data_IF_792496796206
#
_entry.id   IF_792496796206
#
_cell.length_a   1.000
_cell.length_b   1.000
_cell.length_c   1.000
_cell.angle_alpha   90.00
_cell.angle_beta   90.00
_cell.angle_gamma   90.00
#
_symmetry.space_group_name_H-M   'P 1'
#
loop_
_entity.id
_entity.type
_entity.pdbx_description
1 polymer ?
#
# COMPACT_ATOMS: atom_id res chain seq x y z
N UNK A 1 -10.19 -27.92 8.37
CA UNK A 1 -9.90 -26.54 8.27
C UNK A 1 -8.70 -25.92 8.61
N UNK A 2 -7.72 -25.40 7.41
CA UNK A 2 -6.33 -24.89 7.76
C UNK A 2 -5.97 -23.82 8.92
N UNK A 3 -4.62 -23.64 9.03
CA UNK A 3 -4.73 -22.59 9.96
C UNK A 3 -4.51 -21.46 9.16
N UNK A 4 -4.75 -20.87 7.96
CA UNK A 4 -4.58 -20.21 6.81
C UNK A 4 -5.90 -19.93 6.58
N UNK A 5 -6.95 -20.79 7.08
CA UNK A 5 -8.30 -20.39 6.44
C UNK A 5 -9.13 -19.70 7.96
N UNK A 6 -8.53 -19.99 8.91
CA UNK A 6 -8.96 -20.18 9.86
C UNK A 6 -8.47 -18.33 10.72
N UNK A 7 -7.44 -18.33 10.35
CA UNK A 7 -6.78 -16.80 10.75
C UNK A 7 -7.26 -15.53 9.77
N UNK A 8 -7.55 -16.22 8.63
CA UNK A 8 -8.44 -15.19 7.40
C UNK A 8 -9.82 -15.00 8.27
N UNK A 9 -10.64 -15.98 8.71
CA UNK A 9 -11.88 -15.22 8.97
C UNK A 9 -11.86 -14.72 10.37
N UNK A 10 -10.92 -14.56 11.34
CA UNK A 10 -10.79 -13.86 12.39
C UNK A 10 -10.81 -12.54 12.28
N UNK A 11 -9.28 -12.58 11.41
CA UNK A 11 -8.40 -11.45 10.94
C UNK A 11 -9.71 -10.51 9.99
N UNK A 12 -9.94 -11.29 9.12
CA UNK A 12 -11.50 -9.90 8.83
C UNK A 12 -12.69 -9.70 9.43
N UNK A 13 -13.25 -11.03 10.67
CA UNK A 13 -14.09 -10.53 11.30
C UNK A 13 -14.00 -9.69 12.56
N UNK A 14 -12.79 -9.26 12.63
CA UNK A 14 -12.20 -8.85 13.78
C UNK A 14 -11.67 -7.00 13.56
N UNK A 15 -10.62 -7.30 12.28
CA UNK A 15 -10.15 -5.66 11.99
C UNK A 15 -10.80 -5.31 10.70
N UNK A 16 -11.97 -5.57 10.02
CA UNK A 16 -12.86 -4.83 8.69
C UNK A 16 -13.76 -4.51 9.43
N UNK A 17 -13.72 -3.24 9.42
CA UNK A 17 -14.75 -2.06 9.89
C UNK A 17 -15.76 -1.57 8.36
N UNK A 18 -15.71 -2.18 7.57
CA UNK A 18 -16.60 -1.75 6.29
C UNK A 18 -16.23 -1.02 5.19
N UNK A 19 -14.83 -0.07 5.92
CA UNK A 19 -13.90 1.00 4.92
C UNK A 19 -12.40 0.58 4.60
N UNK A 20 -12.01 0.19 6.01
CA UNK A 20 -10.80 -0.43 6.34
C UNK A 20 -10.67 -1.12 7.11
N UNK A 21 -9.00 -2.03 7.14
CA UNK A 21 -8.91 -2.65 8.46
C UNK A 21 -8.26 -1.33 9.46
N UNK A 22 -9.31 -1.65 10.90
CA UNK A 22 -8.71 -1.26 12.19
C UNK A 22 -6.87 -1.78 12.03
N UNK A 23 -6.17 -1.01 13.35
CA UNK A 23 -4.83 -0.93 13.46
C UNK A 23 -4.54 -2.13 14.16
N UNK A 24 -5.12 -2.48 15.01
CA UNK A 24 -5.93 -3.66 16.37
C UNK A 24 -7.54 -3.82 16.70
N UNK A 25 -7.39 -4.96 17.12
CA UNK A 25 -8.26 -5.59 17.55
C UNK A 25 -8.98 -5.30 19.07
N UNK A 26 -8.09 -3.43 19.61
CA UNK A 26 -8.56 -3.55 20.91
C UNK A 26 -9.22 -2.08 20.78
N UNK A 27 -9.88 -1.40 21.66
CA UNK A 27 -11.13 -0.89 22.25
C UNK A 27 -10.50 0.88 22.00
N UNK A 28 -9.12 0.69 22.16
CA UNK A 28 -8.72 2.29 22.61
C UNK A 28 -9.26 3.68 21.23
N UNK A 29 -8.80 4.48 20.75
CA UNK A 29 -8.91 5.19 19.82
C UNK A 29 -8.16 5.24 18.67
N UNK A 30 -6.67 4.91 19.07
CA UNK A 30 -5.88 4.53 17.98
C UNK A 30 -6.05 3.21 17.50
N UNK A 31 -6.89 2.32 17.82
CA UNK A 31 -7.11 0.95 17.59
C UNK A 31 -7.79 0.96 16.34
N UNK A 32 -8.31 2.01 15.90
CA UNK A 32 -9.52 2.71 14.69
C UNK A 32 -8.15 3.54 13.80
N UNK A 33 -7.38 3.96 14.29
CA UNK A 33 -6.25 4.38 13.23
C UNK A 33 -6.41 3.90 11.79
N UNK A 34 -5.94 4.50 10.77
CA UNK A 34 -6.13 3.85 9.61
C UNK A 34 -4.10 4.11 9.48
N UNK A 35 -3.61 3.00 9.27
CA UNK A 35 -2.05 2.77 8.96
C UNK A 35 -1.82 2.71 7.94
N UNK A 36 -0.59 3.15 7.66
CA UNK A 36 0.02 3.49 6.20
C UNK A 36 0.08 1.77 5.97
N UNK A 37 1.04 1.06 6.47
CA UNK A 37 1.28 -0.38 6.13
C UNK A 37 0.16 -1.23 6.50
N UNK A 38 -1.02 -1.72 6.77
CA UNK A 38 -2.14 -2.41 7.29
C UNK A 38 -2.42 -3.62 5.99
N UNK A 39 -1.81 -3.28 4.82
CA UNK A 39 -1.79 -4.23 3.90
C UNK A 39 -0.40 -4.68 3.55
N UNK A 40 0.55 -5.07 4.38
CA UNK A 40 1.73 -5.47 4.00
C UNK A 40 2.17 -6.83 3.63
N UNK A 41 0.71 -7.73 4.19
CA UNK A 41 0.85 -8.82 3.82
C UNK A 41 0.42 -9.24 2.48
N UNK A 42 -0.34 -8.41 2.61
CA UNK A 42 -1.05 -8.56 0.72
C UNK A 42 -0.22 -8.18 -0.44
N UNK A 43 0.72 -6.84 0.22
CA UNK A 43 1.89 -6.53 -0.64
C UNK A 43 2.69 -7.69 -1.32
N UNK A 44 3.35 -8.26 -0.27
CA UNK A 44 4.09 -9.53 -0.21
C UNK A 44 3.31 -10.57 -1.22
N UNK A 45 2.25 -10.90 -0.81
CA UNK A 45 1.44 -11.91 -1.61
C UNK A 45 1.19 -11.80 -3.05
N UNK A 46 0.93 -10.45 -3.15
CA UNK A 46 1.06 -9.61 -5.15
C UNK A 46 2.07 -9.77 -5.52
N UNK A 47 3.02 -9.63 -4.85
CA UNK A 47 4.86 -9.43 -5.47
C UNK A 47 5.05 -10.95 -5.53
N UNK A 48 4.54 -11.75 -4.73
CA UNK A 48 4.88 -12.94 -5.14
C UNK A 48 4.39 -14.15 -5.45
N UNK A 49 3.27 -13.82 -6.64
CA UNK A 49 2.09 -14.45 -7.44
C UNK A 49 1.43 -15.03 -6.77
N UNK A 50 1.14 -15.28 -5.47
CA UNK A 50 -0.45 -15.72 -4.36
C UNK A 50 -1.53 -15.33 -4.59
N UNK A 51 -2.82 -16.32 -4.54
CA UNK A 51 -3.55 -15.52 -4.41
C UNK A 51 -3.74 -14.55 -2.88
N UNK A 52 -5.04 -13.23 -3.52
CA UNK A 52 -4.97 -12.39 -2.77
C UNK A 52 -5.57 -13.02 -1.69
N UNK A 53 -4.97 -12.16 -0.08
CA UNK A 53 -5.54 -12.38 1.29
C UNK A 53 -6.61 -12.03 1.31
N UNK A 54 -7.18 -10.96 0.51
CA UNK A 54 -8.65 -10.19 0.70
C UNK A 54 -8.88 -10.08 -0.61
N UNK A 55 -10.76 -9.77 -0.71
CA UNK A 55 -11.08 -9.32 -1.73
C UNK A 55 -10.81 -8.42 -2.48
N UNK A 56 -10.84 -8.20 -3.85
CA UNK A 56 -10.23 -7.06 -4.40
C UNK A 56 -10.68 -5.24 -4.28
N UNK A 57 -12.64 -5.38 -3.73
CA UNK A 57 -12.82 -4.04 -3.62
C UNK A 57 -12.29 -3.97 -2.01
N UNK A 58 -12.05 -4.66 -0.97
CA UNK A 58 -12.17 -4.26 0.03
C UNK A 58 -10.45 -3.71 0.37
N UNK A 59 -9.70 -4.48 -0.83
CA UNK A 59 -8.20 -4.20 -0.82
C UNK A 59 -8.17 -2.50 -1.38
N UNK A 60 -8.86 -2.58 -2.39
CA UNK A 60 -8.79 -1.17 -3.30
C UNK A 60 -9.31 0.05 -2.34
N UNK A 61 -11.00 -0.21 -1.32
CA UNK A 61 -11.13 0.48 -0.58
C UNK A 61 -10.30 0.98 0.76
N UNK A 62 -9.39 -0.05 0.96
CA UNK A 62 -8.32 0.33 1.84
C UNK A 62 -7.09 1.36 1.21
N UNK A 63 -6.40 0.75 0.53
CA UNK A 63 -5.34 1.46 -0.04
C UNK A 63 -6.32 3.11 -0.77
N UNK A 64 -7.15 3.52 -1.29
CA UNK A 64 -8.03 4.57 -0.97
C UNK A 64 -7.78 5.35 0.00
N UNK A 65 -8.35 4.47 1.27
CA UNK A 65 -8.58 5.32 2.45
C UNK A 65 -7.18 5.70 2.90
N UNK A 66 -6.23 4.94 2.76
CA UNK A 66 -4.63 5.27 3.09
C UNK A 66 -4.37 6.38 2.07
N UNK A 67 -4.73 6.51 0.80
CA UNK A 67 -4.55 7.39 0.41
C UNK A 67 -5.18 8.68 0.61
N UNK A 68 -6.75 8.85 1.22
CA UNK A 68 -6.87 10.02 1.00
C UNK A 68 -6.88 10.82 2.48
N UNK A 69 -6.68 9.87 3.56
CA UNK A 69 -6.15 10.27 4.61
C UNK A 69 -4.80 10.04 4.90
N UNK A 70 -3.40 9.27 5.05
CA UNK A 70 -2.19 9.20 5.42
C UNK A 70 -1.23 9.82 3.86
N UNK A 71 -2.01 9.81 3.03
CA UNK A 71 -1.06 10.78 1.87
C UNK A 71 -1.49 12.21 1.88
N UNK A 72 -3.24 12.29 1.30
CA UNK A 72 -3.18 13.66 0.65
C UNK A 72 -3.91 14.65 1.60
N UNK A 73 -4.15 14.24 3.26
CA UNK A 73 -4.32 14.75 4.70
C UNK A 73 -2.90 15.58 4.63
N UNK A 74 -1.89 14.65 4.31
CA UNK A 74 -0.60 15.72 5.11
C UNK A 74 -0.05 16.42 3.57
N UNK A 75 0.11 17.50 3.76
CA UNK A 75 0.31 18.84 3.00
C UNK A 75 0.19 18.25 1.62
N UNK A 76 -0.64 18.15 1.21
CA UNK A 76 -1.60 17.90 -0.03
C UNK A 76 -0.73 16.49 -0.53
N UNK A 77 -0.63 15.48 0.15
CA UNK A 77 0.12 14.40 -0.45
C UNK A 77 2.22 14.47 -1.17
N UNK A 78 2.48 15.84 -0.54
CA UNK A 78 3.89 16.31 -0.72
C UNK A 78 5.11 15.97 0.03
N UNK A 79 4.75 15.00 1.03
CA UNK A 79 5.64 14.06 2.13
C UNK A 79 5.41 12.86 1.96
N UNK A 80 4.62 11.99 1.58
CA UNK A 80 4.76 10.30 1.43
C UNK A 80 3.53 10.23 2.65
N UNK A 81 3.34 8.96 2.99
CA UNK A 81 2.06 8.08 3.81
C UNK A 81 2.62 8.37 5.69
N UNK A 82 2.04 9.33 6.08
CA UNK A 82 1.84 9.43 7.51
C UNK A 82 1.86 7.67 8.01
N UNK A 83 2.48 7.44 9.08
CA UNK A 83 2.11 5.95 9.41
C UNK A 83 0.52 5.77 9.72
N UNK A 84 0.32 6.80 11.04
CA UNK A 84 -1.09 6.57 11.62
C UNK A 84 -1.97 7.93 11.60
N UNK A 85 -3.35 7.19 11.22
CA UNK A 85 -4.44 8.77 10.86
C UNK A 85 -5.28 8.14 11.42
N UNK A 86 -6.19 9.01 12.75
CA UNK A 86 -7.44 8.80 13.38
C UNK A 86 -7.74 9.00 12.22
N UNK A 87 -9.52 8.22 12.29
CA UNK A 87 -10.31 8.57 11.22
C UNK A 87 -11.39 9.89 11.23
N UNK A 88 -10.68 10.96 11.99
CA UNK A 88 -11.28 12.13 11.95
C UNK A 88 -9.98 13.13 11.08
N UNK A 89 -9.39 12.33 10.38
CA UNK A 89 -8.48 13.05 9.62
C UNK A 89 -7.02 13.51 10.43
N UNK A 90 -6.73 13.64 12.08
CA UNK A 90 -6.28 14.25 12.39
C UNK A 90 -4.84 13.10 12.46
N UNK A 91 -3.54 13.24 12.33
CA UNK A 91 -2.38 12.31 12.81
C UNK A 91 -2.52 11.85 14.32
N UNK A 92 -2.50 10.35 13.90
CA UNK A 92 -1.96 10.08 15.79
C UNK A 92 -0.86 10.17 15.86
N UNK A 93 -0.90 10.84 17.20
CA UNK A 93 0.31 11.39 17.89
C UNK A 93 0.47 10.56 19.26
N UNK A 94 -0.23 9.19 19.37
CA UNK A 94 0.13 7.89 20.40
C UNK A 94 1.12 7.58 20.80
N UNK A 95 1.97 7.55 19.28
CA UNK A 95 3.66 7.18 19.88
C UNK A 95 4.41 8.29 18.62
N UNK A 96 5.58 7.82 19.36
CA UNK A 96 6.67 9.03 18.11
C UNK A 96 6.47 8.25 16.67
N UNK A 97 6.29 6.84 16.68
CA UNK A 97 6.41 6.11 15.20
C UNK A 97 5.00 6.55 14.31
N UNK A 98 4.32 7.05 15.07
CA UNK A 98 2.48 7.29 14.20
C UNK A 98 2.33 7.98 13.76
N UNK A 99 3.46 8.83 14.15
CA UNK A 99 3.38 10.39 13.39
C UNK A 99 4.11 10.80 12.56
N UNK A 100 5.04 9.82 12.12
CA UNK A 100 5.90 9.86 11.33
C UNK A 100 5.93 8.98 10.19
N UNK A 101 6.43 9.73 8.75
CA UNK A 101 6.41 9.16 7.30
C UNK A 101 7.37 8.37 7.46
N UNK A 102 7.08 7.09 7.01
CA UNK A 102 8.39 5.99 6.88
C UNK A 102 8.68 6.05 5.56
N UNK A 103 10.11 6.37 4.73
CA UNK A 103 10.28 6.60 3.53
C UNK A 103 10.13 4.95 2.85
N UNK A 104 11.02 3.85 3.09
CA UNK A 104 10.84 2.46 3.04
C UNK A 104 9.00 2.34 2.59
N UNK A 105 7.98 2.29 3.80
CA UNK A 105 6.69 2.32 3.79
C UNK A 105 5.74 3.04 2.88
N UNK A 106 6.70 4.20 2.50
CA UNK A 106 5.52 4.76 1.85
C UNK A 106 5.78 4.49 -0.11
N UNK A 107 7.13 4.03 -0.21
CA UNK A 107 7.68 2.92 -1.37
C UNK A 107 6.82 1.77 -1.40
N UNK A 108 6.95 1.16 -0.25
CA UNK A 108 6.32 -0.25 -0.50
C UNK A 108 4.66 -0.16 -0.11
N UNK A 109 3.88 1.01 0.00
CA UNK A 109 2.38 1.02 -0.49
C UNK A 109 2.33 1.37 -1.66
N UNK A 110 3.17 2.59 -2.05
CA UNK A 110 2.88 2.79 -3.77
C UNK A 110 3.15 1.42 -4.43
N UNK A 111 3.98 0.38 -4.30
CA UNK A 111 4.07 -0.93 -4.84
C UNK A 111 2.97 -1.62 -5.09
N UNK A 112 2.10 -1.64 -3.97
CA UNK A 112 0.81 -2.15 -3.47
C UNK A 112 -0.17 -1.83 -4.41
N UNK A 113 -0.15 -0.31 -4.48
CA UNK A 113 -1.22 0.47 -5.28
C UNK A 113 -0.99 0.16 -6.82
N UNK A 114 0.26 -0.20 -7.28
CA UNK A 114 0.97 -0.36 -8.28
C UNK A 114 0.02 -1.80 -8.62
N UNK A 115 0.60 -2.72 -7.95
CA UNK A 115 -0.14 -4.04 -7.88
C UNK A 115 -1.58 -4.29 -8.39
N UNK A 116 -2.19 -3.55 -7.30
CA UNK A 116 -3.86 -3.26 -7.53
C UNK A 116 -4.88 -2.24 -8.89
N UNK A 117 -3.75 -1.58 -9.75
CA UNK A 117 -3.89 -0.70 -10.65
C UNK A 117 -4.52 0.70 -10.45
N UNK A 118 -3.67 0.79 -9.37
CA UNK A 118 -4.48 2.46 -8.71
C UNK A 118 -3.37 3.33 -9.46
N UNK A 119 -2.37 3.78 -10.10
CA UNK A 119 -1.12 4.31 -10.93
C UNK A 119 -1.17 5.70 -10.47
N UNK A 120 -2.39 6.36 -10.23
CA UNK A 120 -2.14 8.07 -10.25
C UNK A 120 -1.80 8.22 -8.41
N UNK A 121 -2.66 7.51 -7.59
CA UNK A 121 -2.29 7.44 -5.99
C UNK A 121 -0.95 7.16 -5.53
N UNK A 122 -0.88 5.90 -6.60
CA UNK A 122 1.12 5.23 -6.05
C UNK A 122 2.23 6.20 -6.21
N UNK A 123 1.65 6.56 -7.87
CA UNK A 123 2.97 8.14 -8.06
C UNK A 123 2.43 9.14 -7.36
N UNK A 124 2.14 9.64 -6.97
CA UNK A 124 1.41 10.50 -6.00
C UNK A 124 2.24 10.09 -5.04
N UNK A 125 1.49 9.27 -4.15
CA UNK A 125 2.18 8.82 -3.12
C UNK A 125 3.38 8.71 -2.87
N UNK A 126 4.11 8.18 -3.61
CA UNK A 126 5.98 7.84 -4.20
C UNK A 126 6.95 9.19 -4.24
N UNK A 127 6.17 10.38 -5.09
CA UNK A 127 6.27 11.78 -5.20
C UNK A 127 6.45 12.61 -3.97
N UNK A 128 5.35 12.67 -2.95
CA UNK A 128 5.64 12.68 -1.69
C UNK A 128 7.58 12.84 -1.27
N UNK A 129 7.65 11.80 -1.61
CA UNK A 129 9.21 11.28 -0.75
C UNK A 129 10.27 11.85 -1.83
N UNK A 130 10.08 12.07 -2.80
CA UNK A 130 10.55 12.83 -3.70
C UNK A 130 11.21 14.16 -3.24
N UNK A 131 9.69 14.70 -3.50
CA UNK A 131 9.66 16.31 -3.00
C UNK A 131 10.10 16.42 -1.66
N UNK A 132 9.56 16.12 -0.35
CA UNK A 132 10.26 16.17 0.76
C UNK A 132 11.39 16.14 1.11
N UNK A 133 12.36 15.19 0.35
CA UNK A 133 13.70 14.48 1.08
C UNK A 133 14.37 15.50 -0.58
N UNK A 134 14.05 15.15 -1.50
CA UNK A 134 15.15 15.40 -2.89
C UNK A 134 15.32 16.57 -3.41
N UNK A 135 13.71 17.30 -3.83
CA UNK A 135 13.42 18.37 -4.29
C UNK A 135 14.38 19.62 -3.66
N UNK A 136 14.34 20.84 -4.60
CA UNK A 136 14.90 21.83 -4.10
C UNK A 136 14.23 22.49 -3.34
N UNK A 137 13.44 22.44 -3.04
CA UNK A 137 12.46 22.87 -2.39
C UNK A 137 11.86 22.03 -0.31
N UNK A 138 12.82 21.14 -0.62
CA UNK A 138 12.54 19.50 0.15
C UNK A 138 13.83 20.29 1.28
N UNK A 139 14.01 19.23 2.70
CA UNK A 139 14.52 18.99 3.63
C UNK A 139 15.92 18.51 2.86
N UNK A 140 16.95 18.43 1.78
CA UNK A 140 17.78 18.17 1.69
C UNK A 140 18.21 16.78 1.91
N UNK A 141 17.81 15.53 1.91
CA UNK A 141 17.95 14.29 2.59
C UNK A 141 18.82 13.39 1.19
N UNK A 142 19.21 13.94 -0.16
CA UNK A 142 20.08 13.41 -1.29
C UNK A 142 21.43 12.64 -0.94
N UNK A 143 21.05 11.75 -1.03
CA UNK A 143 22.33 10.29 -1.11
C UNK A 143 22.17 10.20 0.81
N UNK A 144 20.92 10.49 1.77
CA UNK A 144 21.25 10.26 2.78
C UNK A 144 19.91 10.11 3.12
N UNK A 145 18.94 9.39 2.89
CA UNK A 145 17.54 9.63 2.96
C UNK A 145 17.12 8.27 4.07
N UNK A 146 16.46 9.26 5.19
CA UNK A 146 16.19 8.43 6.46
C UNK A 146 15.18 7.89 6.11
N UNK A 147 15.18 6.99 7.63
CA UNK A 147 14.30 6.02 7.99
C UNK A 147 12.85 6.74 7.56
N UNK A 148 12.79 7.88 8.49
CA UNK A 148 11.59 8.65 9.20
C UNK A 148 11.47 10.16 9.01
N UNK A 149 10.89 10.50 8.74
CA UNK A 149 10.30 12.23 9.02
C UNK A 149 9.13 12.67 9.66
N UNK A 150 8.95 13.41 10.25
CA UNK A 150 8.09 14.27 10.72
C UNK A 150 7.09 15.84 10.07
N UNK A 151 5.82 15.94 10.17
CA UNK A 151 5.18 16.36 9.09
C UNK A 151 5.73 18.32 9.21
N UNK A 152 6.97 18.53 9.47
CA UNK A 152 7.33 19.34 9.78
C UNK A 152 9.18 18.89 9.51
N UNK A 153 9.40 18.06 8.99
CA UNK A 153 10.79 18.09 8.38
C UNK A 153 11.87 17.21 9.40
N UNK A 154 11.57 17.06 10.89
CA UNK A 154 12.76 16.54 11.27
C UNK A 154 13.26 15.11 11.03
N UNK A 155 14.17 14.48 10.95
CA UNK A 155 14.14 13.41 10.62
C UNK A 155 14.55 12.68 11.78
N UNK A 156 14.80 11.14 11.33
CA UNK A 156 15.24 9.61 11.99
C UNK A 156 15.76 9.12 11.38
N UNK A 157 17.29 8.66 11.94
CA UNK A 157 18.02 7.56 11.49
C UNK A 157 18.57 7.84 9.56
N UNK A 158 19.34 8.76 9.16
CA UNK A 158 19.38 9.14 7.80
C UNK A 158 20.55 7.76 7.31
N UNK A 159 21.09 7.78 5.88
CA UNK A 159 21.50 6.99 5.32
C UNK A 159 20.93 5.34 5.62
N UNK A 160 19.44 5.44 5.60
CA UNK A 160 19.17 3.92 5.95
C UNK A 160 18.43 2.98 4.60
N UNK A 161 18.38 1.55 5.12
CA UNK A 161 18.05 0.80 4.09
C UNK A 161 16.80 0.68 3.58
N UNK A 162 15.55 1.17 4.10
CA UNK A 162 14.44 0.91 4.01
C UNK A 162 14.28 2.03 2.46
N UNK A 163 13.98 2.56 2.34
CA UNK A 163 14.03 3.42 1.36
C UNK A 163 14.27 2.64 0.06
N UNK A 164 15.47 1.90 0.46
CA UNK A 164 15.35 0.82 -1.05
C UNK A 164 14.21 0.59 -1.91
N UNK A 165 13.10 -0.26 -0.94
CA UNK A 165 11.75 -0.54 -1.19
C UNK A 165 11.02 0.32 -2.99
N UNK A 166 11.67 1.63 -2.95
CA UNK A 166 11.73 2.36 -4.41
C UNK A 166 11.29 0.96 -5.39
N UNK A 167 12.72 0.12 -5.49
CA UNK A 167 12.65 -0.99 -6.55
C UNK A 167 11.43 -2.13 -6.28
N UNK A 168 10.45 -1.61 -5.45
CA UNK A 168 9.21 -2.75 -5.41
C UNK A 168 8.25 -2.10 -6.43
N UNK A 169 8.47 -0.91 -6.38
CA UNK A 169 7.43 0.01 -8.16
C UNK A 169 7.92 -0.11 -9.28
N UNK A 170 9.41 -0.96 -9.49
CA UNK A 170 10.01 -1.36 -10.11
C UNK A 170 10.02 -2.54 -10.86
N UNK A 171 9.37 -3.70 -9.78
CA UNK A 171 9.03 -4.91 -9.58
C UNK A 171 7.22 -5.10 -10.12
N UNK A 172 6.46 -4.34 -9.71
CA UNK A 172 5.32 -3.90 -9.86
C UNK A 172 5.01 -3.33 -11.41
N UNK A 173 5.77 -2.39 -12.05
CA UNK A 173 5.68 -2.03 -13.07
C UNK A 173 5.89 -2.71 -14.35
N UNK A 174 7.26 -3.76 -13.72
CA UNK A 174 8.01 -4.56 -15.41
C UNK A 174 8.62 -5.92 -14.61
N UNK A 175 7.85 -6.52 -14.07
CA UNK A 175 7.55 -7.84 -13.50
C UNK A 175 8.96 -8.72 -14.19
N UNK A 176 9.99 -9.22 -13.89
CA UNK A 176 10.93 -10.42 -14.89
C UNK A 176 9.99 -11.48 -15.18
N UNK A 177 10.48 -11.90 -16.85
CA UNK A 177 10.21 -12.94 -17.00
C UNK A 177 10.14 -13.99 -16.40
N UNK A 178 11.07 -14.32 -15.66
CA UNK A 178 11.20 -15.58 -14.95
C UNK A 178 10.36 -15.68 -14.08
N UNK A 179 9.13 -14.55 -13.56
CA UNK A 179 8.15 -14.83 -12.43
C UNK A 179 6.76 -14.87 -13.25
N UNK A 180 6.31 -14.77 -14.48
CA UNK A 180 5.73 -14.93 -15.26
C UNK A 180 5.68 -16.42 -15.21
N UNK A 181 6.87 -16.74 -15.64
CA UNK A 181 7.06 -18.60 -15.69
C UNK A 181 6.93 -19.52 -14.37
N UNK A 182 6.91 -18.70 -13.21
CA UNK A 182 7.02 -19.54 -11.86
C UNK A 182 5.68 -21.03 -12.06
N UNK A 183 6.29 -21.58 -12.00
CA UNK A 183 5.24 -23.12 -11.50
C UNK A 183 4.20 -22.56 -10.89
N UNK A 184 3.19 -22.76 -11.36
CA UNK A 184 1.59 -22.09 -10.72
C UNK A 184 1.64 -23.28 -9.59
N UNK A 185 1.62 -23.21 -8.56
CA UNK A 185 1.08 -23.90 -7.22
C UNK A 185 -0.62 -24.56 -7.63
N UNK A 186 0.04 -25.79 -8.14
CA UNK A 186 -1.49 -26.38 -7.97
C UNK A 186 -2.63 -26.41 -6.78
N UNK A 187 -3.35 -25.76 -6.91
CA UNK A 187 -4.36 -25.50 -6.05
C UNK A 187 -5.46 -26.24 -5.70
N UNK A 188 -5.52 -27.23 -6.69
CA UNK A 188 -6.30 -28.33 -6.64
C UNK A 188 -6.39 -29.13 -5.46
N UNK A 189 -5.33 -29.49 -4.81
CA UNK A 189 -5.20 -29.64 -3.67
C UNK A 189 -6.16 -29.47 -2.43
N UNK A 190 -6.36 -28.11 -2.56
CA UNK A 190 -7.22 -27.24 -1.39
C UNK A 190 -8.73 -26.80 -1.96
N UNK A 191 -9.59 -28.02 -2.18
CA UNK A 191 -10.43 -27.31 -2.68
C UNK A 191 -11.15 -26.39 -0.91
N UNK A 192 -12.60 -25.73 -2.43
CA UNK A 192 -13.36 -24.95 -1.66
C UNK A 192 -13.07 -23.10 -1.88
N UNK A 193 -12.93 -22.98 -3.32
CA UNK A 193 -12.87 -21.70 -3.62
C UNK A 193 -13.87 -21.72 -4.37
N UNK A 194 -14.91 -20.67 -4.44
CA UNK A 194 -16.28 -20.21 -5.13
C UNK A 194 -15.66 -19.91 -6.40
N UNK A 195 -16.59 -19.88 -7.75
CA UNK A 195 -16.16 -20.06 -8.83
C UNK A 195 -15.67 -18.26 -9.75
N UNK A 196 -15.80 -18.02 -9.03
CA UNK A 196 -16.25 -16.14 -9.06
C UNK A 196 -14.50 -16.21 -9.55
N UNK A 197 -13.25 -16.81 -8.84
CA UNK A 197 -11.98 -16.22 -8.62
C UNK A 197 -11.16 -16.22 -10.17
N UNK A 198 -11.81 -17.24 -11.12
CA UNK A 198 -10.80 -17.83 -12.03
C UNK A 198 -10.79 -16.43 -13.33
N UNK A 199 -11.18 -14.88 -13.38
CA UNK A 199 -11.30 -14.67 -14.60
C UNK A 199 -10.32 -13.24 -15.32
N UNK A 200 -9.78 -13.05 -14.02
CA UNK A 200 -8.63 -12.04 -13.79
C UNK A 200 -7.14 -12.60 -13.94
N UNK A 201 -6.53 -13.57 -14.23
CA UNK A 201 -5.00 -13.96 -14.42
C UNK A 201 -4.90 -13.86 -15.93
N UNK A 202 -6.21 -14.11 -16.96
CA UNK A 202 -5.83 -13.66 -18.52
C UNK A 202 -6.02 -12.34 -18.93
N UNK A 203 -6.25 -11.28 -18.28
CA UNK A 203 -7.05 -9.84 -18.57
C UNK A 203 -5.25 -8.96 -18.04
N UNK A 204 -4.69 -9.31 -17.44
CA UNK A 204 -3.54 -9.28 -17.00
C UNK A 204 -2.04 -8.96 -17.44
N UNK A 205 -2.83 -9.68 -18.35
CA UNK A 205 -1.03 -9.90 -19.80
C UNK A 205 -1.57 -8.65 -20.90
N UNK A 206 -1.89 -7.06 -20.91
CA UNK A 206 -1.61 -6.62 -22.25
C UNK A 206 -0.40 -6.23 -22.09
N UNK A 207 0.25 -6.24 -23.18
CA UNK A 207 1.26 -5.36 -23.65
C UNK A 207 0.75 -4.47 -23.26
N UNK A 208 1.45 -3.30 -22.54
CA UNK A 208 1.31 -2.15 -22.50
C UNK A 208 1.67 -1.24 -23.67
N UNK A 209 0.97 -0.58 -24.61
CA UNK A 209 1.76 0.34 -25.79
C UNK A 209 1.62 1.54 -25.27
N UNK A 210 2.59 2.54 -25.32
CA UNK A 210 3.02 3.64 -25.05
C UNK A 210 1.42 4.24 -25.82
N UNK A 211 0.21 4.97 -24.59
CA UNK A 211 -0.79 5.57 -25.50
C UNK A 211 -0.78 7.30 -25.16
N UNK A 212 -0.78 8.04 -25.58
CA UNK A 212 -0.63 9.63 -25.71
C UNK A 212 -2.17 9.54 -25.42
N UNK A 213 -2.75 9.77 -24.27
CA UNK A 213 -4.33 10.46 -23.82
C UNK A 213 -4.35 10.65 -22.51
N UNK A 214 -4.98 12.10 -22.80
CA UNK A 214 -5.11 12.63 -20.90
C UNK A 214 -6.43 12.15 -20.29
N UNK A 215 -5.75 11.96 -18.69
CA UNK A 215 -6.53 11.30 -17.78
C UNK A 215 -8.52 11.42 -17.85
N UNK A 216 -8.88 10.26 -18.20
CA UNK A 216 -9.82 9.71 -17.82
C UNK A 216 -10.43 9.92 -16.45
N UNK A 217 -12.04 9.83 -16.11
CA UNK A 217 -12.29 10.23 -14.59
C UNK A 217 -12.20 8.25 -14.31
N UNK A 218 -11.61 7.99 -12.99
CA UNK A 218 -11.17 6.97 -12.73
C UNK A 218 -13.01 6.27 -11.66
N UNK A 219 -12.91 4.77 -11.90
CA UNK A 219 -14.53 4.45 -11.67
C UNK A 219 -14.54 4.68 -10.09
N UNK A 220 -15.68 5.10 -9.67
CA UNK A 220 -16.18 5.51 -8.27
C UNK A 220 -16.41 3.46 -7.77
N UNK A 221 -15.38 3.29 -6.43
CA UNK A 221 -15.93 1.96 -6.00
C UNK A 221 -16.26 2.17 -4.90
N UNK A 222 -17.57 1.76 -4.37
CA UNK A 222 -18.72 2.16 -3.72
C UNK A 222 -17.78 1.50 -1.86
N UNK A 223 -17.29 2.23 -1.54
CA UNK A 223 -16.71 2.16 -0.20
C UNK A 223 -17.13 3.67 0.73
#
# INVERSE_FOLDING_TARGET
>A
MTRFTKAKSVFEARLWNGSYFNYDSGTSYSSRSIQADQLAGQWYTASSGLPSLFDEGRIKCTLQKIFDYNVMRVKGGRMGAVNGMHPNGKVDETCMQSREIWTGVTYSLAATMLLHGMEHQAFTTAEGIYIAGWSEEGYGYWFQTPEAWTIDGHYRSLIYMRPLAIWAMQWALSPPSATLQAPKVNTMERAHVSPGAFQFIHDSVRKMRPKNSCFGSMPNWDC
#
